data_IF_088547950855
#
_entry.id   IF_088547950855
#
_cell.length_a   1.000
_cell.length_b   1.000
_cell.length_c   1.000
_cell.angle_alpha   90.00
_cell.angle_beta   90.00
_cell.angle_gamma   90.00
#
_symmetry.space_group_name_H-M   'P 1'
#
loop_
_entity.id
_entity.type
_entity.pdbx_description
1 polymer ?
#
# COMPACT_ATOMS: atom_id res chain seq x y z
N UNK A 1 -7.71 -19.29 -52.13
CA UNK A 1 -6.13 -18.31 -51.74
C UNK A 1 -6.40 -17.44 -50.86
N UNK A 2 -7.86 -17.73 -49.75
CA UNK A 2 -7.89 -16.71 -48.73
C UNK A 2 -7.56 -17.78 -47.42
N UNK A 3 -7.63 -19.13 -47.21
CA UNK A 3 -6.78 -19.71 -45.77
C UNK A 3 -5.43 -19.53 -45.75
N UNK A 4 -4.49 -19.59 -46.79
CA UNK A 4 -3.47 -19.04 -46.63
C UNK A 4 -2.93 -17.50 -45.88
N UNK A 5 -4.09 -16.64 -46.17
CA UNK A 5 -3.57 -15.40 -45.83
C UNK A 5 -4.42 -15.33 -44.90
N UNK A 6 -5.19 -15.80 -44.14
CA UNK A 6 -5.77 -15.92 -42.86
C UNK A 6 -4.81 -16.73 -41.97
N UNK A 7 -4.40 -17.92 -42.11
CA UNK A 7 -2.97 -18.26 -41.24
C UNK A 7 -1.99 -17.41 -41.64
N UNK A 8 -1.33 -16.73 -42.40
CA UNK A 8 -0.52 -15.43 -42.50
C UNK A 8 -0.42 -14.39 -41.32
N UNK A 9 -1.61 -14.21 -41.46
CA UNK A 9 -2.53 -12.95 -40.12
C UNK A 9 -2.16 -13.38 -39.27
N UNK A 10 -2.58 -14.72 -38.88
CA UNK A 10 -3.05 -15.06 -37.40
C UNK A 10 -1.47 -15.68 -37.44
N UNK A 11 -0.72 -15.89 -37.73
CA UNK A 11 0.99 -16.18 -37.02
C UNK A 11 1.60 -14.79 -37.15
N UNK A 12 1.22 -13.73 -38.25
CA UNK A 12 1.66 -12.24 -37.84
C UNK A 12 1.41 -12.36 -36.33
N UNK A 13 -0.12 -12.19 -35.89
CA UNK A 13 -0.92 -11.72 -34.61
C UNK A 13 -0.20 -12.74 -32.98
N UNK A 14 0.09 -13.55 -33.10
CA UNK A 14 0.76 -14.52 -32.37
C UNK A 14 2.30 -14.27 -32.09
N UNK A 15 2.87 -13.97 -32.64
CA UNK A 15 4.60 -13.01 -33.12
C UNK A 15 4.45 -12.19 -32.00
N UNK A 16 3.10 -10.76 -32.44
CA UNK A 16 3.23 -9.33 -31.56
C UNK A 16 3.13 -9.82 -30.21
N UNK A 17 2.25 -10.94 -29.95
CA UNK A 17 1.77 -10.89 -28.38
C UNK A 17 2.66 -11.60 -28.01
N UNK A 18 3.94 -12.13 -28.56
CA UNK A 18 4.77 -12.62 -27.93
C UNK A 18 5.86 -11.54 -27.52
N UNK A 19 6.01 -10.68 -27.82
CA UNK A 19 6.81 -9.29 -27.95
C UNK A 19 6.43 -8.35 -26.25
N UNK A 20 5.27 -9.10 -25.79
CA UNK A 20 4.61 -8.07 -24.15
C UNK A 20 4.81 -9.41 -23.21
N UNK A 21 6.33 -9.39 -23.65
CA UNK A 21 7.00 -10.49 -22.02
C UNK A 21 7.83 -9.08 -21.34
N UNK A 22 7.04 -8.92 -20.15
CA UNK A 22 7.73 -8.01 -19.38
C UNK A 22 8.88 -7.46 -18.84
N UNK A 23 9.71 -6.39 -19.53
CA UNK A 23 10.91 -6.69 -18.87
C UNK A 23 10.98 -6.26 -17.25
N UNK A 24 11.00 -7.35 -16.47
CA UNK A 24 10.72 -6.94 -15.51
C UNK A 24 12.54 -7.00 -15.05
N UNK A 25 13.01 -5.89 -14.95
CA UNK A 25 13.91 -5.59 -13.97
C UNK A 25 14.09 -6.63 -12.86
N UNK A 26 15.27 -7.48 -13.08
CA UNK A 26 16.10 -8.38 -11.71
C UNK A 26 16.58 -7.35 -10.75
N UNK A 27 15.36 -7.17 -9.61
CA UNK A 27 16.54 -6.68 -8.37
C UNK A 27 17.83 -7.28 -8.09
N UNK A 28 18.54 -7.02 -7.70
CA UNK A 28 19.75 -7.84 -7.25
C UNK A 28 19.02 -8.40 -5.68
N UNK A 29 18.42 -9.52 -5.50
CA UNK A 29 18.67 -9.97 -4.59
C UNK A 29 20.05 -10.70 -4.02
N UNK A 30 20.07 -10.01 -2.55
CA UNK A 30 20.94 -10.19 -2.43
C UNK A 30 20.88 -11.60 -1.73
N UNK A 31 22.23 -12.37 -1.93
CA UNK A 31 21.85 -14.14 -1.72
C UNK A 31 22.06 -14.02 0.13
N UNK A 32 21.23 -15.33 0.58
CA UNK A 32 20.67 -15.33 2.09
C UNK A 32 21.91 -16.65 2.34
N UNK A 33 22.99 -16.23 2.83
CA UNK A 33 23.92 -16.89 3.35
C UNK A 33 23.69 -17.00 4.41
N UNK A 34 24.38 -18.43 5.60
CA UNK A 34 24.06 -18.99 6.97
C UNK A 34 24.21 -18.25 7.67
N UNK A 35 25.60 -16.88 7.29
CA UNK A 35 25.52 -16.06 8.11
C UNK A 35 25.32 -15.17 8.62
N UNK A 36 24.61 -14.53 7.42
CA UNK A 36 23.46 -13.54 7.60
C UNK A 36 22.06 -13.69 7.78
N UNK A 37 21.40 -14.92 7.66
CA UNK A 37 20.12 -15.47 7.65
C UNK A 37 19.10 -14.80 8.71
N UNK A 38 19.94 -15.02 10.02
CA UNK A 38 19.13 -14.73 11.08
C UNK A 38 18.84 -13.35 11.53
N UNK A 39 19.66 -12.46 11.47
CA UNK A 39 19.11 -11.08 11.39
C UNK A 39 18.91 -10.60 10.19
N UNK A 40 18.78 -10.91 8.33
CA UNK A 40 17.85 -10.66 7.54
C UNK A 40 16.42 -11.25 8.22
N UNK A 41 16.56 -12.38 8.80
CA UNK A 41 14.89 -13.14 9.10
C UNK A 41 14.19 -12.00 10.42
N UNK A 42 15.01 -11.62 11.13
CA UNK A 42 14.82 -10.70 12.17
C UNK A 42 14.39 -9.54 11.65
N UNK A 43 15.17 -8.92 10.91
CA UNK A 43 15.31 -7.50 10.55
C UNK A 43 13.57 -7.21 9.60
N UNK A 44 13.12 -8.30 8.73
CA UNK A 44 12.34 -8.60 7.70
C UNK A 44 10.79 -8.78 8.85
N UNK A 45 10.88 -9.36 9.50
CA UNK A 45 10.19 -9.82 10.53
C UNK A 45 9.81 -8.53 11.54
N UNK A 46 10.79 -7.70 12.53
CA UNK A 46 10.36 -6.59 12.57
C UNK A 46 10.02 -5.80 11.73
N UNK A 47 10.41 -5.37 10.82
CA UNK A 47 9.35 -4.07 9.93
C UNK A 47 8.56 -4.90 9.33
N UNK A 48 8.21 -6.07 9.12
CA UNK A 48 6.28 -6.33 8.99
C UNK A 48 5.76 -6.06 10.14
N UNK A 49 6.31 -6.56 11.34
CA UNK A 49 5.24 -5.88 12.50
C UNK A 49 5.00 -4.80 12.91
N UNK A 50 6.28 -4.01 12.69
CA UNK A 50 6.28 -2.22 12.96
C UNK A 50 5.07 -1.93 11.42
N UNK A 51 5.09 -2.60 10.54
CA UNK A 51 3.62 -2.03 9.38
C UNK A 51 2.28 -2.49 9.78
N UNK A 52 2.70 -3.74 10.53
CA UNK A 52 0.84 -4.16 10.88
C UNK A 52 0.67 -3.20 11.98
N UNK A 53 1.52 -3.10 12.88
CA UNK A 53 1.01 -1.90 13.83
C UNK A 53 0.50 -0.83 13.73
N UNK A 54 0.88 -0.27 12.49
CA UNK A 54 0.74 0.98 11.86
C UNK A 54 -0.60 0.58 11.24
N UNK A 55 -1.17 -0.43 10.25
CA UNK A 55 -1.45 -0.29 9.30
C UNK A 55 -3.12 -0.54 10.40
N UNK A 56 -3.22 -1.01 11.86
CA UNK A 56 -4.15 -1.39 12.49
C UNK A 56 -4.58 -0.17 12.97
N UNK A 57 -3.83 1.17 13.45
CA UNK A 57 -3.67 2.84 13.67
C UNK A 57 -4.30 3.30 12.52
N UNK A 58 -4.13 3.42 11.58
CA UNK A 58 -4.87 3.80 10.11
C UNK A 58 -5.95 3.19 10.01
N UNK A 59 -6.30 2.41 9.90
CA UNK A 59 -7.50 1.49 10.38
C UNK A 59 -8.44 1.67 11.46
N UNK A 60 -8.59 1.99 11.76
CA UNK A 60 -8.48 2.84 13.44
C UNK A 60 -9.07 3.96 13.04
N UNK A 61 -7.87 5.00 12.96
CA UNK A 61 -8.35 6.29 12.04
C UNK A 61 -9.54 6.58 10.93
N UNK A 62 -9.12 5.27 10.00
CA UNK A 62 -9.88 5.55 8.79
C UNK A 62 -11.49 5.63 9.35
N UNK A 63 -11.93 4.42 10.18
CA UNK A 63 -13.28 3.96 10.36
C UNK A 63 -13.31 5.86 11.08
N UNK A 64 -12.68 6.55 11.92
CA UNK A 64 -13.58 7.24 12.98
C UNK A 64 -13.58 8.57 11.83
N UNK A 65 -12.37 8.93 11.14
CA UNK A 65 -12.94 9.56 10.07
C UNK A 65 -14.15 9.65 9.37
N UNK A 66 -14.54 8.41 8.59
CA UNK A 66 -15.91 8.39 7.95
C UNK A 66 -16.82 8.18 9.37
N UNK A 67 -16.94 7.94 10.24
CA UNK A 67 -17.73 8.04 11.63
C UNK A 67 -18.11 9.36 11.12
N UNK A 68 -16.93 10.96 11.44
CA UNK A 68 -17.07 11.80 11.30
C UNK A 68 -17.44 12.80 10.49
N UNK A 69 -17.10 11.83 8.64
CA UNK A 69 -17.83 12.14 7.57
C UNK A 69 -19.50 12.08 7.42
N UNK A 70 -19.84 10.56 8.10
CA UNK A 70 -21.19 10.52 7.84
C UNK A 70 -22.13 11.61 9.16
N UNK A 71 -21.71 11.90 10.07
CA UNK A 71 -22.50 12.60 11.19
C UNK A 71 -22.43 14.41 10.93
N UNK A 72 -20.98 15.02 9.98
CA UNK A 72 -20.99 16.11 10.20
C UNK A 72 -21.02 16.59 8.38
N UNK A 73 -21.07 15.46 7.53
CA UNK A 73 -21.51 15.83 6.07
C UNK A 73 -20.01 16.26 5.47
N UNK A 74 -18.77 16.12 6.00
CA UNK A 74 -17.66 16.40 5.97
C UNK A 74 -16.68 16.08 6.35
N UNK A 75 -15.55 15.43 5.58
CA UNK A 75 -14.12 14.92 6.08
C UNK A 75 -13.58 16.27 7.10
N UNK A 76 -12.80 15.73 8.48
CA UNK A 76 -12.56 16.09 9.21
C UNK A 76 -11.19 17.35 8.52
N UNK A 77 -10.80 18.31 9.35
CA UNK A 77 -10.00 19.32 8.74
C UNK A 77 -8.42 18.90 9.30
N UNK A 78 -8.48 17.76 9.89
CA UNK A 78 -7.15 17.54 10.40
C UNK A 78 -7.76 16.36 11.38
N UNK A 79 -6.55 15.73 12.29
CA UNK A 79 -7.10 14.49 12.50
C UNK A 79 -6.93 14.43 14.30
N UNK A 80 -6.91 16.21 14.29
CA UNK A 80 -6.74 16.43 15.92
C UNK A 80 -8.71 16.86 16.02
N UNK A 81 -9.08 17.23 14.83
CA UNK A 81 -10.44 17.55 14.80
C UNK A 81 -11.42 16.59 15.99
N UNK A 82 -11.00 15.06 15.31
CA UNK A 82 -11.07 13.65 15.98
C UNK A 82 -11.67 13.63 17.61
N UNK A 83 -10.36 14.86 18.38
CA UNK A 83 -10.16 14.28 19.78
C UNK A 83 -11.05 15.43 19.46
N UNK A 84 -10.54 16.63 19.21
CA UNK A 84 -11.63 18.29 19.81
C UNK A 84 -12.82 17.94 20.03
N UNK A 85 -13.89 16.91 19.06
CA UNK A 85 -15.15 16.98 18.52
C UNK A 85 -15.08 15.56 19.23
N UNK A 86 -14.46 14.48 20.08
CA UNK A 86 -14.85 13.81 20.80
C UNK A 86 -15.05 12.55 20.12
N UNK A 87 -14.90 12.22 19.07
CA UNK A 87 -15.11 10.46 18.10
C UNK A 87 -13.53 10.08 18.76
N UNK A 88 -12.47 10.76 19.42
CA UNK A 88 -11.99 9.54 19.60
C UNK A 88 -11.02 10.34 21.38
N UNK A 89 -10.39 9.46 22.17
CA UNK A 89 -10.15 9.97 22.79
C UNK A 89 -8.53 10.92 22.88
N UNK A 90 -7.68 10.32 22.10
CA UNK A 90 -6.63 10.53 22.22
C UNK A 90 -6.28 10.24 20.40
N UNK A 91 -4.77 10.49 19.49
CA UNK A 91 -4.17 10.21 18.57
C UNK A 91 -3.09 9.09 18.65
N UNK A 92 -3.59 8.14 18.36
CA UNK A 92 -2.80 6.81 18.42
C UNK A 92 -1.46 6.90 17.99
N UNK A 93 0.11 6.15 18.85
CA UNK A 93 1.00 6.69 18.40
C UNK A 93 1.64 5.98 17.19
N UNK A 94 2.12 6.92 16.21
CA UNK A 94 2.67 5.93 15.12
C UNK A 94 3.99 4.92 15.56
N UNK A 95 4.05 4.10 15.09
CA UNK A 95 5.52 3.39 15.09
C UNK A 95 6.27 4.58 14.98
N UNK A 96 8.06 4.44 16.18
CA UNK A 96 9.32 4.94 15.90
C UNK A 96 9.44 5.21 14.40
N UNK A 97 9.66 6.17 14.23
CA UNK A 97 10.29 7.18 12.90
C UNK A 97 9.34 7.01 11.81
N UNK A 98 7.81 7.16 12.16
CA UNK A 98 6.96 7.04 10.99
C UNK A 98 5.85 8.39 11.62
N UNK A 99 5.31 8.68 10.64
CA UNK A 99 4.41 9.96 11.05
C UNK A 99 2.99 9.69 10.22
N UNK A 100 1.64 10.23 10.61
CA UNK A 100 0.19 9.91 10.05
C UNK A 100 0.46 11.02 9.16
N UNK A 101 -0.01 10.46 7.98
CA UNK A 101 -0.04 11.85 6.68
C UNK A 101 -1.80 11.52 6.47
N UNK A 102 -2.22 13.17 6.39
CA UNK A 102 -3.72 12.93 6.70
C UNK A 102 -4.30 13.82 5.52
N UNK A 103 -5.04 14.10 4.49
CA UNK A 103 -6.08 14.39 3.42
C UNK A 103 -7.27 15.20 3.32
N UNK A 104 -7.55 16.00 4.44
CA UNK A 104 -8.76 16.16 4.58
C UNK A 104 -9.80 16.62 3.17
N UNK A 105 -9.05 16.35 2.01
CA UNK A 105 -10.00 16.46 0.68
C UNK A 105 -10.38 15.11 0.53
N UNK A 106 -9.71 14.18 0.47
CA UNK A 106 -10.58 13.13 0.55
C UNK A 106 -10.41 12.06 1.91
N UNK A 107 -10.16 12.61 2.78
CA UNK A 107 -10.12 11.78 4.18
C UNK A 107 -9.39 10.70 4.13
N UNK A 108 -8.36 10.50 3.40
CA UNK A 108 -6.89 9.24 3.01
C UNK A 108 -6.09 9.77 4.25
N UNK A 109 -5.74 8.89 5.07
CA UNK A 109 -5.14 9.08 5.89
C UNK A 109 -4.05 7.48 6.02
N UNK A 110 -2.51 7.49 5.89
CA UNK A 110 -1.44 6.92 5.85
C UNK A 110 -0.41 7.00 6.92
N UNK A 111 0.54 6.15 6.58
CA UNK A 111 1.83 6.04 7.26
C UNK A 111 2.85 6.19 6.73
N UNK A 112 3.79 6.78 7.02
CA UNK A 112 5.35 6.93 6.54
C UNK A 112 6.75 7.55 7.12
#
# INVERSE_FOLDING_TARGET
MEKKKVIRVLCVLFILLSFVSCSRKKKAEEELTPFNAVEKYGGVMGTALKKSKAMDDVLYLKNKINTFQIQEGRYPSSLNELVEKKYIEELPQPPKGMTFHYDPSTGSVDVR
#
